data_IF_353810221369
#
_entry.id   IF_353810221369
#
_cell.length_a   1.000
_cell.length_b   1.000
_cell.length_c   1.000
_cell.angle_alpha   90.00
_cell.angle_beta   90.00
_cell.angle_gamma   90.00
#
_symmetry.space_group_name_H-M   'P 1'
#
loop_
_entity.id
_entity.type
_entity.pdbx_description
1 polymer ?
#
# COMPACT_ATOMS: atom_id res chain seq x y z
N UNK A 1 23.97 16.27 -11.24
CA UNK A 1 22.35 15.82 -10.49
C UNK A 1 22.25 14.45 -10.86
N UNK A 2 23.06 13.88 -10.11
CA UNK A 2 22.51 12.49 -10.35
C UNK A 2 21.16 12.09 -9.83
N UNK A 3 20.06 11.68 -11.12
CA UNK A 3 18.91 11.39 -9.93
C UNK A 3 19.13 10.10 -9.67
N UNK A 4 18.76 9.89 -8.22
CA UNK A 4 19.00 8.45 -7.41
C UNK A 4 17.23 8.08 -7.95
N UNK A 5 16.61 6.99 -8.38
CA UNK A 5 15.76 6.55 -8.83
C UNK A 5 15.34 6.21 -7.52
N UNK A 6 14.47 6.73 -6.73
CA UNK A 6 13.70 6.84 -5.46
C UNK A 6 12.62 6.19 -5.90
N UNK A 7 12.05 5.53 -4.96
CA UNK A 7 10.18 4.80 -5.34
C UNK A 7 8.96 5.90 -5.53
N UNK A 8 9.25 6.92 -4.75
CA UNK A 8 8.68 7.88 -4.80
C UNK A 8 8.39 8.61 -5.65
N UNK A 9 9.27 8.46 -6.92
CA UNK A 9 8.85 8.89 -8.11
C UNK A 9 7.06 8.12 -8.62
N UNK A 10 6.87 7.19 -8.30
CA UNK A 10 5.53 6.57 -7.97
C UNK A 10 4.59 7.48 -7.49
N UNK A 11 4.70 8.30 -6.36
CA UNK A 11 3.48 9.16 -5.56
C UNK A 11 2.79 9.80 -6.97
N UNK A 12 3.56 10.31 -7.74
CA UNK A 12 2.78 10.79 -8.81
C UNK A 12 1.62 10.34 -9.73
N UNK A 13 2.04 8.31 -9.55
CA UNK A 13 0.43 7.61 -9.56
C UNK A 13 -0.70 8.06 -8.52
N UNK A 14 -0.44 8.46 -7.04
CA UNK A 14 -1.37 8.92 -6.50
C UNK A 14 -2.71 9.11 -7.27
N UNK A 15 -2.46 11.23 -7.69
CA UNK A 15 -3.73 11.92 -8.02
C UNK A 15 -4.05 11.62 -9.68
N UNK A 16 -2.97 10.64 -10.05
CA UNK A 16 -2.93 10.00 -11.59
C UNK A 16 -4.21 8.92 -11.31
N UNK A 17 -4.24 7.89 -10.26
CA UNK A 17 -5.03 6.70 -10.21
C UNK A 17 -6.56 7.52 -10.03
N UNK A 18 -6.77 8.74 -9.26
CA UNK A 18 -7.95 9.52 -8.65
C UNK A 18 -8.19 10.12 -10.10
N UNK A 19 -7.49 10.80 -10.46
CA UNK A 19 -8.28 11.44 -12.09
C UNK A 19 -8.57 10.53 -12.61
N UNK A 20 -8.37 9.19 -13.41
CA UNK A 20 -8.20 8.03 -13.88
C UNK A 20 -9.74 7.62 -13.84
N UNK A 21 -10.10 7.64 -12.49
CA UNK A 21 -11.52 6.63 -11.86
C UNK A 21 -12.31 7.89 -12.25
N UNK A 22 -12.20 9.27 -12.37
CA UNK A 22 -12.93 10.16 -12.55
C UNK A 22 -13.53 10.77 -14.00
N UNK A 23 -11.91 10.39 -14.85
CA UNK A 23 -11.89 11.23 -16.50
C UNK A 23 -12.29 9.54 -17.12
N UNK A 24 -11.82 8.29 -16.95
CA UNK A 24 -11.89 7.23 -17.49
C UNK A 24 -12.56 5.73 -16.47
N UNK A 25 -13.75 6.25 -15.91
CA UNK A 25 -14.13 4.82 -15.47
C UNK A 25 -14.25 3.63 -15.62
N UNK A 26 -14.49 3.66 -16.73
CA UNK A 26 -14.66 2.12 -17.97
C UNK A 26 -13.35 1.59 -17.74
N UNK A 27 -12.09 2.12 -17.55
CA UNK A 27 -10.77 1.42 -18.09
C UNK A 27 -10.41 0.86 -17.06
N UNK A 28 -10.75 -0.14 -16.52
CA UNK A 28 -10.42 -1.11 -15.04
C UNK A 28 -9.08 -0.92 -15.20
N UNK A 29 -8.79 -1.97 -15.93
CA UNK A 29 -7.60 -2.33 -16.32
C UNK A 29 -6.22 -0.91 -16.22
N UNK A 30 -6.12 -0.13 -16.77
CA UNK A 30 -5.30 1.46 -16.23
C UNK A 30 -5.72 1.74 -15.12
N UNK A 31 -6.81 2.09 -14.26
CA UNK A 31 -7.22 2.67 -12.93
C UNK A 31 -6.45 1.29 -11.99
N UNK A 32 -5.94 0.00 -12.19
CA UNK A 32 -5.79 -1.22 -11.39
C UNK A 32 -4.18 -0.75 -11.31
N UNK A 33 -3.77 -0.78 -12.78
CA UNK A 33 -2.19 -0.43 -12.68
C UNK A 33 -1.93 0.79 -12.08
N UNK A 34 -2.36 1.38 -12.17
CA UNK A 34 -1.88 2.61 -11.94
C UNK A 34 -2.22 3.12 -10.47
N UNK A 35 -3.14 2.25 -9.83
CA UNK A 35 -3.61 2.00 -8.11
C UNK A 35 -2.22 1.02 -7.75
N UNK A 36 -1.97 -0.35 -8.46
CA UNK A 36 -0.69 -0.90 -8.26
C UNK A 36 0.47 0.07 -7.84
N UNK A 37 1.07 0.73 -8.95
CA UNK A 37 2.12 2.07 -8.53
C UNK A 37 1.78 2.86 -7.62
N UNK A 38 0.59 3.62 -7.44
CA UNK A 38 0.40 4.06 -6.47
C UNK A 38 0.54 3.73 -4.96
N UNK A 39 0.72 2.14 -4.81
CA UNK A 39 0.43 1.85 -3.67
C UNK A 39 2.02 1.62 -2.96
N UNK A 40 3.17 1.37 -3.95
CA UNK A 40 4.08 1.02 -3.54
C UNK A 40 5.16 1.97 -3.06
N UNK A 41 5.20 3.32 -3.41
CA UNK A 41 5.80 4.25 -2.09
C UNK A 41 5.22 4.63 -0.92
N UNK A 42 3.63 4.48 -1.25
CA UNK A 42 3.12 4.77 0.22
C UNK A 42 2.80 3.76 1.24
N UNK A 43 3.28 2.20 1.07
CA UNK A 43 3.29 1.12 1.70
C UNK A 43 4.61 1.22 2.31
N UNK A 44 5.86 1.83 1.56
CA UNK A 44 6.86 2.06 1.95
C UNK A 44 7.13 3.14 3.26
N UNK A 45 6.43 3.93 2.87
CA UNK A 45 6.15 5.22 3.78
C UNK A 45 5.44 5.14 5.10
N UNK A 46 4.50 4.20 5.24
CA UNK A 46 3.93 3.65 6.16
C UNK A 46 4.60 2.62 6.91
N UNK A 47 5.75 2.01 6.57
CA UNK A 47 6.19 1.05 7.00
C UNK A 47 7.55 2.01 7.74
N UNK A 48 8.38 2.75 6.93
CA UNK A 48 8.82 3.99 7.75
C UNK A 48 8.72 5.19 9.06
N UNK A 49 6.98 5.76 8.56
CA UNK A 49 6.49 5.88 9.83
C UNK A 49 6.59 5.30 10.84
N UNK A 50 5.77 3.88 10.72
CA UNK A 50 5.72 3.02 12.14
C UNK A 50 6.73 2.29 12.47
N UNK A 51 8.04 1.99 11.99
CA UNK A 51 9.31 1.74 12.44
C UNK A 51 9.72 2.99 13.31
N UNK A 52 9.76 3.81 12.81
CA UNK A 52 10.17 5.50 13.67
C UNK A 52 9.61 5.81 14.82
N UNK A 53 8.00 5.17 14.70
CA UNK A 53 7.00 5.53 15.75
C UNK A 53 7.25 4.43 16.92
N UNK A 54 7.38 2.97 16.72
CA UNK A 54 8.13 1.95 16.98
C UNK A 54 9.00 1.92 18.45
N UNK A 55 10.24 2.90 17.71
CA UNK A 55 10.95 3.10 18.16
C UNK A 55 11.06 4.23 19.86
N UNK A 56 10.15 4.81 19.30
CA UNK A 56 9.82 5.57 20.49
C UNK A 56 8.94 5.33 21.55
N UNK A 57 8.24 3.95 21.26
CA UNK A 57 6.92 3.57 22.02
C UNK A 57 7.36 2.51 23.22
N UNK A 58 8.48 2.08 23.43
CA UNK A 58 8.93 1.08 23.78
C UNK A 58 8.62 -0.76 23.65
N UNK A 59 9.51 -1.34 24.23
CA UNK A 59 9.64 -2.67 23.24
C UNK A 59 7.94 -3.36 22.96
N UNK A 60 7.16 -3.59 23.85
CA UNK A 60 5.77 -3.93 23.89
C UNK A 60 4.68 -3.49 22.79
N UNK A 61 4.84 -2.16 22.96
CA UNK A 61 4.05 -1.29 22.17
C UNK A 61 4.57 -1.20 20.94
N UNK A 62 5.97 -1.04 20.76
CA UNK A 62 6.89 -1.08 19.13
C UNK A 62 6.64 -2.04 18.69
N UNK A 63 6.81 -3.33 19.25
CA UNK A 63 6.59 -4.50 18.88
C UNK A 63 4.94 -4.84 18.57
N UNK A 64 3.85 -4.47 19.01
CA UNK A 64 2.75 -4.65 18.42
C UNK A 64 2.41 -3.56 17.03
N UNK A 65 2.64 -2.06 17.23
CA UNK A 65 2.82 -1.73 16.08
C UNK A 65 3.43 -1.84 15.21
N UNK A 66 4.58 -2.33 15.19
CA UNK A 66 5.17 -2.70 13.75
C UNK A 66 4.47 -4.13 12.84
N UNK A 67 4.56 -5.26 14.23
CA UNK A 67 3.19 -6.75 13.76
C UNK A 67 1.81 -6.05 12.72
N UNK A 68 1.52 -4.68 13.37
CA UNK A 68 0.02 -4.44 13.25
C UNK A 68 0.22 -3.60 11.63
N UNK A 69 0.98 -2.10 11.99
CA UNK A 69 1.14 -1.17 10.45
C UNK A 69 2.36 -1.46 10.01
N UNK A 70 3.26 -2.44 10.33
CA UNK A 70 4.18 -2.67 9.59
C UNK A 70 3.98 -3.78 8.35
N UNK A 71 2.81 -4.57 8.36
CA UNK A 71 2.25 -5.35 7.47
C UNK A 71 0.73 -4.52 6.81
N UNK A 72 0.86 -3.31 7.33
CA UNK A 72 -0.79 -2.50 7.09
C UNK A 72 -1.31 -2.45 5.92
N UNK A 73 -0.15 -1.98 4.72
CA UNK A 73 -0.43 -2.03 2.99
C UNK A 73 -1.32 -3.42 2.73
N UNK A 74 -1.00 -4.68 3.41
CA UNK A 74 -1.47 -6.02 2.75
C UNK A 74 -3.05 -5.89 3.63
N UNK A 75 -2.86 -5.79 4.93
CA UNK A 75 -3.81 -5.93 5.66
C UNK A 75 -5.33 -5.12 5.50
N UNK A 76 -4.72 -4.07 4.97
CA UNK A 76 -5.93 -2.50 4.22
C UNK A 76 -6.68 -3.44 2.73
N UNK A 77 -5.43 -4.35 2.08
CA UNK A 77 -5.67 -4.33 1.06
C UNK A 77 -6.96 -5.66 0.78
N UNK A 78 -6.08 -6.79 1.60
CA UNK A 78 -6.68 -8.34 2.17
C UNK A 78 -7.98 -7.70 2.34
N UNK A 79 -8.46 -6.90 3.29
CA UNK A 79 -9.84 -6.33 4.20
C UNK A 79 -10.84 -5.78 3.18
N UNK A 80 -10.33 -4.74 2.83
CA UNK A 80 -11.01 -4.73 1.23
C UNK A 80 -11.68 -5.18 0.62
N UNK A 81 -10.73 -6.25 -0.31
CA UNK A 81 -10.80 -7.31 -0.81
C UNK A 81 -12.00 -8.30 -0.58
N UNK A 82 -11.73 -8.56 0.94
CA UNK A 82 -12.73 -9.37 1.66
C UNK A 82 -14.02 -9.15 1.65
N UNK A 83 -14.52 -7.60 1.75
CA UNK A 83 -15.41 -6.80 2.00
C UNK A 83 -16.02 -6.95 0.71
N UNK A 84 -15.66 -7.40 -0.61
CA UNK A 84 -16.15 -7.40 -1.79
C UNK A 84 -16.41 -9.08 -2.01
N UNK A 85 -16.07 -10.07 -1.21
CA UNK A 85 -16.46 -11.15 -1.66
C UNK A 85 -15.11 -11.58 -2.08
N UNK A 86 -13.99 -11.36 -2.47
CA UNK A 86 -12.74 -11.88 -2.99
C UNK A 86 -12.08 -12.98 -2.02
N UNK A 87 -12.47 -13.92 -2.01
CA UNK A 87 -11.68 -14.93 -0.71
C UNK A 87 -10.63 -15.89 -1.53
N UNK A 88 -11.24 -15.80 -2.83
CA UNK A 88 -9.52 -16.44 -3.72
C UNK A 88 -8.36 -15.22 -3.41
N UNK A 89 -8.20 -14.08 -4.18
CA UNK A 89 -7.59 -12.73 -4.24
C UNK A 89 -7.25 -13.07 -2.87
N UNK A 90 -7.35 -12.82 -1.37
CA UNK A 90 -6.92 -12.94 -0.53
C UNK A 90 -6.35 -13.71 0.30
N UNK A 91 -6.75 -15.03 0.22
CA UNK A 91 -5.87 -16.52 -0.01
C UNK A 91 -5.03 -16.40 -0.82
N UNK A 92 -4.97 -15.83 -1.85
CA UNK A 92 -3.49 -16.06 -3.16
C UNK A 92 -2.51 -14.91 -2.59
N UNK A 93 -2.81 -13.74 -1.82
CA UNK A 93 -2.16 -12.72 -1.29
C UNK A 93 -1.69 -12.73 -0.37
N UNK A 94 -2.14 -13.49 0.64
CA UNK A 94 -1.52 -13.90 1.58
C UNK A 94 -0.36 -15.19 2.05
N UNK A 95 -0.57 -16.16 0.33
CA UNK A 95 0.31 -16.82 0.23
C UNK A 95 1.47 -16.85 -0.45
N UNK A 96 1.15 -15.63 -1.10
CA UNK A 96 2.13 -15.03 -1.79
C UNK A 96 3.18 -14.03 -1.31
N UNK A 97 2.78 -13.47 0.20
CA UNK A 97 3.27 -12.47 1.19
C UNK A 97 4.59 -13.78 1.61
#
# INVERSE_FOLDING_TARGET
>A
MKLRFSLDWLLAFVPATVALGYLRPDDHGLIFASACLAILPLAAWLGHATEHLASHTGEGVGGLLNATFGNAAELIIALAALNKGLYDVVKASLTGS
#
